data_IF_763825692739
#
_entry.id   IF_763825692739
#
_cell.length_a   1.000
_cell.length_b   1.000
_cell.length_c   1.000
_cell.angle_alpha   90.00
_cell.angle_beta   90.00
_cell.angle_gamma   90.00
#
_symmetry.space_group_name_H-M   'P 1'
#
loop_
_entity.id
_entity.type
_entity.pdbx_description
1 polymer ?
#
# COMPACT_ATOMS: atom_id res chain seq x y z
N UNK A 1 -16.02 -3.62 -0.56
CA UNK A 1 -14.06 -3.90 -1.55
C UNK A 1 -14.64 -2.65 -2.62
N UNK A 2 -13.57 -1.69 -2.35
CA UNK A 2 -13.11 -0.33 -3.70
C UNK A 2 -11.74 -0.78 -3.89
N UNK A 3 -11.11 0.04 -4.64
CA UNK A 3 -9.52 -0.14 -5.11
C UNK A 3 -9.37 1.54 -5.14
N UNK A 4 -8.06 1.71 -4.41
CA UNK A 4 -7.86 2.81 -4.02
C UNK A 4 -6.31 2.95 -4.49
N UNK A 5 -6.18 4.41 -4.65
CA UNK A 5 -5.26 4.59 -5.37
C UNK A 5 -4.36 5.81 -5.55
N UNK A 6 -5.06 6.80 -4.29
CA UNK A 6 -4.89 8.38 -4.32
C UNK A 6 -3.79 8.04 -2.97
N UNK A 7 -2.79 9.38 -2.96
CA UNK A 7 -1.64 9.66 -2.23
C UNK A 7 -2.60 9.35 -0.13
N UNK A 8 -2.26 8.51 0.56
CA UNK A 8 -2.15 8.53 1.56
C UNK A 8 -3.76 7.49 1.96
N UNK A 9 -3.85 7.22 1.17
CA UNK A 9 -5.14 6.17 0.93
C UNK A 9 -4.33 4.90 2.02
N UNK A 10 -5.10 4.15 3.13
CA UNK A 10 -4.85 3.47 3.68
C UNK A 10 -5.90 2.31 4.23
N UNK A 11 -5.52 0.91 3.55
CA UNK A 11 -5.91 0.08 4.08
C UNK A 11 -5.55 -0.65 5.75
N UNK A 12 -6.37 -1.38 6.02
CA UNK A 12 -6.08 -1.76 7.39
C UNK A 12 -6.78 -3.53 7.57
N UNK A 13 -5.74 -4.55 7.57
CA UNK A 13 -6.31 -6.13 7.57
C UNK A 13 -5.36 -7.09 8.83
N UNK A 14 -6.44 -7.82 9.13
CA UNK A 14 -5.77 -9.18 10.40
C UNK A 14 -5.07 -9.98 8.98
N UNK A 15 -5.37 -9.92 8.11
CA UNK A 15 -4.74 -10.36 7.00
C UNK A 15 -4.30 -9.99 5.39
N UNK A 16 -3.23 -9.53 5.18
CA UNK A 16 -3.40 -9.18 3.98
C UNK A 16 -2.69 -10.09 2.41
N UNK A 17 -2.90 -9.86 1.27
CA UNK A 17 -1.97 -10.33 0.41
C UNK A 17 -1.16 -9.01 -0.09
N UNK A 18 -0.03 -8.81 -0.65
CA UNK A 18 1.18 -7.82 -0.86
C UNK A 18 1.19 -8.16 -2.46
N UNK A 19 0.89 -7.90 -3.26
CA UNK A 19 2.18 -7.87 -5.00
C UNK A 19 2.76 -6.64 -4.36
N UNK A 20 4.16 -6.93 -5.11
CA UNK A 20 5.67 -5.96 -5.04
C UNK A 20 6.51 -6.34 -6.15
N UNK A 21 7.60 -5.77 -7.14
CA UNK A 21 8.45 -5.86 -7.72
C UNK A 21 9.37 -5.94 -6.69
N UNK A 22 9.61 -4.98 -5.87
CA UNK A 22 10.08 -4.69 -5.03
C UNK A 22 9.97 -4.41 -3.40
N UNK A 23 10.59 -5.00 -2.55
CA UNK A 23 10.22 -4.84 -1.07
C UNK A 23 11.76 -4.22 -0.65
N UNK A 24 11.38 -3.17 0.68
CA UNK A 24 12.88 -2.79 1.06
C UNK A 24 12.16 -3.11 2.71
N UNK A 25 12.98 -3.92 3.76
CA UNK A 25 12.64 -3.77 4.87
C UNK A 25 13.41 -2.66 5.71
N UNK A 26 12.46 -2.07 6.09
CA UNK A 26 13.22 -0.48 6.74
C UNK A 26 13.68 -1.21 8.56
N UNK A 27 13.24 -2.36 9.09
CA UNK A 27 12.77 -2.17 10.18
C UNK A 27 11.87 -2.29 11.13
N UNK A 28 11.95 -2.03 12.56
CA UNK A 28 11.02 -1.91 13.19
C UNK A 28 10.74 -0.31 13.41
N UNK A 29 9.41 -0.07 13.16
CA UNK A 29 8.90 1.32 13.84
C UNK A 29 8.20 1.13 14.31
N UNK A 30 7.03 2.61 14.98
CA UNK A 30 5.71 2.34 15.86
C UNK A 30 4.54 3.13 14.42
N UNK A 31 3.78 2.17 14.22
CA UNK A 31 2.81 2.50 12.92
C UNK A 31 2.17 3.82 13.36
N UNK A 32 1.78 4.97 12.95
CA UNK A 32 1.09 6.41 12.98
C UNK A 32 -0.35 5.68 13.85
N UNK A 33 -0.67 4.93 13.39
CA UNK A 33 -2.53 4.53 13.72
C UNK A 33 -2.76 3.45 14.99
N UNK A 34 -2.02 2.73 15.31
CA UNK A 34 -2.15 1.76 15.98
C UNK A 34 -1.22 2.02 17.11
N UNK A 35 -0.29 2.95 17.23
CA UNK A 35 1.09 3.24 18.23
C UNK A 35 2.08 2.10 18.63
N UNK A 36 1.68 0.92 17.57
CA UNK A 36 2.22 -0.68 17.86
C UNK A 36 3.72 -0.56 17.38
N UNK A 37 4.89 -0.72 17.64
CA UNK A 37 6.23 -1.50 16.85
C UNK A 37 5.87 -2.77 16.27
N UNK A 38 6.36 -1.87 14.40
CA UNK A 38 5.64 -3.11 13.64
C UNK A 38 7.34 -2.98 12.69
N UNK A 39 6.98 -4.07 11.96
CA UNK A 39 8.06 -4.17 10.59
C UNK A 39 7.46 -3.52 9.74
N UNK A 40 8.19 -2.40 9.31
CA UNK A 40 7.77 -1.51 7.72
C UNK A 40 8.68 -2.03 6.90
N UNK A 41 8.08 -2.07 5.59
CA UNK A 41 8.38 -2.20 4.29
C UNK A 41 8.13 -1.25 3.54
N UNK A 42 8.97 -1.31 2.63
CA UNK A 42 8.62 0.42 1.61
C UNK A 42 8.61 -1.05 0.12
N UNK A 43 7.64 -0.86 -0.19
CA UNK A 43 7.45 -1.60 -1.66
C UNK A 43 7.44 -0.96 -2.57
N UNK A 44 8.00 -0.68 -3.53
CA UNK A 44 8.39 0.12 -4.68
C UNK A 44 7.70 -1.18 -5.81
N UNK A 45 7.40 -0.17 -7.55
CA UNK A 45 7.67 -0.69 -8.58
C UNK A 45 5.83 -1.23 -8.73
N UNK A 46 5.10 -1.17 -9.13
CA UNK A 46 3.86 -1.40 -9.17
C UNK A 46 3.14 -2.72 -8.03
N UNK A 47 2.79 -2.17 -6.84
CA UNK A 47 2.34 -2.41 -5.63
C UNK A 47 1.29 -2.78 -4.87
N UNK A 48 0.91 -3.34 -4.66
CA UNK A 48 -0.60 -3.89 -4.44
C UNK A 48 -0.64 -4.22 -2.73
N UNK A 49 -1.63 -4.19 -1.81
CA UNK A 49 -2.10 -4.72 -0.53
C UNK A 49 -3.52 -4.72 -0.93
N UNK A 50 -4.21 -6.09 -0.39
CA UNK A 50 -5.33 -6.24 -0.66
C UNK A 50 -5.86 -7.16 0.87
N UNK A 51 -6.92 -6.26 1.55
CA UNK A 51 -7.40 -7.50 2.79
C UNK A 51 -7.53 -8.80 2.59
N UNK A 52 -7.79 -9.66 3.27
CA UNK A 52 -8.04 -10.91 3.10
C UNK A 52 -8.45 -10.97 4.21
N UNK A 53 -9.01 -11.25 5.05
CA UNK A 53 -9.32 -11.18 6.50
C UNK A 53 -9.57 -9.77 7.24
N UNK A 54 -10.32 -8.84 7.64
CA UNK A 54 -10.76 -8.04 8.33
C UNK A 54 -9.90 -7.75 9.58
N UNK A 55 -10.20 -6.91 10.23
CA UNK A 55 -10.06 -7.04 11.69
C UNK A 55 -11.41 -7.42 12.44
N UNK A 56 -11.41 -7.69 13.33
CA UNK A 56 -12.62 -7.46 14.41
C UNK A 56 -12.71 -6.52 15.43
N UNK A 57 -13.60 -5.88 14.94
CA UNK A 57 -13.16 -3.89 15.80
C UNK A 57 -14.43 -3.91 16.09
N UNK A 58 -14.33 -3.01 17.51
CA UNK A 58 -15.83 -2.76 18.27
C UNK A 58 -16.11 -1.59 17.59
N UNK A 59 -17.59 -0.80 17.64
CA UNK A 59 -18.35 0.65 17.16
C UNK A 59 -17.47 1.27 16.92
N UNK A 60 -16.82 1.20 18.65
CA UNK A 60 -16.23 2.70 18.90
C UNK A 60 -14.86 2.82 17.89
N UNK A 61 -14.19 1.92 17.62
CA UNK A 61 -12.93 1.66 16.88
C UNK A 61 -13.39 1.85 15.19
N UNK A 62 -14.53 1.24 14.88
CA UNK A 62 -14.83 1.42 13.38
C UNK A 62 -14.92 2.85 12.96
N UNK A 63 -15.44 4.04 14.11
CA UNK A 63 -15.96 5.10 14.25
C UNK A 63 -14.35 5.60 13.68
N UNK A 64 -13.30 5.45 14.81
CA UNK A 64 -12.29 5.98 14.56
C UNK A 64 -11.47 5.59 13.25
N UNK A 65 -12.16 4.33 12.37
CA UNK A 65 -10.97 4.39 11.26
C UNK A 65 -12.04 5.22 9.94
N UNK A 66 -12.81 5.31 10.04
CA UNK A 66 -13.70 6.21 9.47
C UNK A 66 -13.32 7.90 9.49
N UNK A 67 -13.35 8.06 10.39
CA UNK A 67 -12.96 9.47 10.75
C UNK A 67 -11.07 9.73 10.03
N UNK A 68 -10.47 8.30 10.11
CA UNK A 68 -9.04 8.84 9.77
C UNK A 68 -9.05 8.15 8.31
N UNK A 69 -9.79 7.83 7.36
CA UNK A 69 -10.61 7.48 6.06
C UNK A 69 -9.33 6.01 6.03
N UNK A 70 -9.47 5.13 6.82
CA UNK A 70 -8.89 3.51 6.83
C UNK A 70 -9.55 2.81 6.53
N UNK A 71 -9.59 1.98 5.34
CA UNK A 71 -10.27 0.78 4.84
C UNK A 71 -10.16 -0.45 4.61
N UNK A 72 -10.87 -1.18 5.16
CA UNK A 72 -10.41 -2.38 5.80
C UNK A 72 -11.88 -3.42 5.47
N UNK A 73 -12.41 -3.75 4.61
CA UNK A 73 -13.38 -4.34 4.45
C UNK A 73 -12.71 -6.04 3.89
N UNK A 74 -13.08 -6.60 3.88
CA UNK A 74 -12.46 -8.10 2.71
C UNK A 74 -12.63 -7.47 1.46
N UNK A 75 -11.53 -7.91 0.90
CA UNK A 75 -11.28 -7.36 -0.93
C UNK A 75 -10.71 -5.73 -1.11
N UNK A 76 -10.93 -5.05 -0.06
CA UNK A 76 -10.62 -3.46 -0.20
C UNK A 76 -9.19 -3.90 -0.35
N UNK A 77 -8.36 -2.64 -1.22
CA UNK A 77 -7.25 -3.17 -2.10
C UNK A 77 -6.64 -1.52 -2.54
N UNK A 78 -5.33 -1.37 -2.37
CA UNK A 78 -4.37 -0.20 -2.68
C UNK A 78 -4.13 -0.94 -3.91
N UNK A 79 -3.62 -0.27 -4.89
CA UNK A 79 -2.68 0.08 -5.59
C UNK A 79 -2.08 1.47 -6.08
N UNK A 80 -0.50 1.15 -6.35
CA UNK A 80 0.10 2.47 -6.18
C UNK A 80 1.52 2.19 -6.58
N UNK A 81 2.16 2.67 -7.40
CA UNK A 81 4.04 2.66 -7.59
C UNK A 81 4.86 2.32 -6.07
N UNK A 82 4.64 3.34 -4.74
CA UNK A 82 5.22 2.71 -3.48
C UNK A 82 3.57 2.90 -2.93
N UNK A 83 4.39 1.64 -1.79
CA UNK A 83 3.70 1.59 -0.68
C UNK A 83 3.99 0.99 0.56
N UNK A 84 3.87 2.24 1.86
CA UNK A 84 4.32 1.53 2.67
C UNK A 84 3.44 0.78 3.49
N UNK A 85 4.44 -0.30 4.22
CA UNK A 85 3.59 -1.73 4.75
C UNK A 85 4.04 -1.44 6.11
N UNK A 86 3.35 -2.03 7.12
CA UNK A 86 3.25 -2.18 8.63
C UNK A 86 2.86 -3.50 8.90
N UNK A 87 4.03 -4.48 9.71
CA UNK A 87 2.95 -5.71 9.69
C UNK A 87 3.42 -6.15 11.73
N UNK A 88 2.59 -6.30 12.07
CA UNK A 88 3.04 -6.88 13.38
C UNK A 88 3.33 -8.13 13.48
N UNK A 89 4.53 -7.77 13.11
CA UNK A 89 5.75 -9.01 13.06
C UNK A 89 7.00 -8.79 13.76
N UNK A 90 7.77 -9.45 14.50
CA UNK A 90 9.05 -9.27 14.79
C UNK A 90 10.40 -9.64 13.73
N UNK A 91 9.72 -10.45 13.05
CA UNK A 91 11.19 -11.92 12.25
C UNK A 91 10.46 -10.58 10.84
N UNK A 92 11.37 -11.24 9.24
CA UNK A 92 11.05 -10.48 8.16
C UNK A 92 9.86 -11.72 7.14
N UNK A 93 9.39 -11.04 6.89
CA UNK A 93 8.05 -11.97 6.09
C UNK A 93 9.04 -12.41 5.08
N UNK A 94 8.22 -13.93 4.77
CA UNK A 94 8.87 -14.88 3.24
C UNK A 94 7.99 -14.52 2.06
N UNK A 95 8.86 -14.71 1.22
CA UNK A 95 7.95 -14.26 -0.01
C UNK A 95 7.89 -15.49 -0.45
N UNK A 96 6.47 -15.66 -0.87
CA UNK A 96 5.73 -17.32 -1.43
C UNK A 96 5.87 -17.70 -2.91
N UNK A 97 5.89 -16.56 -3.69
CA UNK A 97 6.30 -16.97 -5.40
C UNK A 97 6.92 -15.73 -5.62
N UNK A 98 7.70 -16.12 -6.41
CA UNK A 98 8.28 -15.06 -7.27
C UNK A 98 7.74 -15.66 -8.88
N UNK A 99 7.09 -14.47 -9.18
CA UNK A 99 7.09 -14.52 -10.91
C UNK A 99 7.96 -14.84 -12.22
N UNK A 100 8.33 -15.13 -13.05
CA UNK A 100 9.39 -15.21 -13.93
C UNK A 100 10.83 -15.00 -13.64
N UNK A 101 11.36 -16.56 -14.46
CA UNK A 101 12.25 -17.17 -14.48
C UNK A 101 13.67 -16.35 -14.10
N UNK A 102 13.42 -15.02 -14.35
CA UNK A 102 14.89 -14.20 -14.75
C UNK A 102 14.99 -13.69 -13.43
N UNK A 103 15.69 -13.09 -13.23
CA UNK A 103 16.00 -12.52 -11.69
C UNK A 103 15.73 -10.90 -11.58
N UNK A 104 15.40 -10.27 -13.19
CA UNK A 104 15.08 -8.81 -13.03
C UNK A 104 13.49 -8.16 -13.59
N UNK A 105 12.67 -9.27 -14.08
CA UNK A 105 11.24 -8.76 -14.03
C UNK A 105 10.60 -9.25 -13.00
N UNK A 106 10.84 -10.22 -11.93
CA UNK A 106 9.87 -10.74 -11.20
C UNK A 106 8.83 -10.11 -10.12
N UNK A 107 7.42 -10.18 -10.64
CA UNK A 107 6.85 -10.00 -8.82
C UNK A 107 6.73 -11.51 -7.76
N UNK A 108 6.77 -10.43 -6.78
CA UNK A 108 6.78 -11.14 -5.45
C UNK A 108 5.29 -10.87 -4.82
N UNK A 109 4.62 -12.56 -4.47
CA UNK A 109 3.57 -12.42 -3.74
C UNK A 109 3.66 -12.96 -2.36
N UNK A 110 3.37 -12.08 -1.21
CA UNK A 110 3.94 -12.10 -0.17
C UNK A 110 2.27 -12.63 0.44
N UNK A 111 2.09 -13.02 1.74
CA UNK A 111 0.77 -12.96 2.79
C UNK A 111 1.04 -12.89 3.69
N UNK A 112 0.16 -11.36 4.54
CA UNK A 112 0.68 -11.84 5.93
C UNK A 112 -0.07 -12.34 7.01
N UNK A 113 -0.04 -12.71 7.98
CA UNK A 113 -0.44 -13.80 8.63
C UNK A 113 -0.60 -13.25 9.85
N UNK A 114 -0.97 -11.23 10.21
CA UNK A 114 -0.99 -10.91 11.12
C UNK A 114 -1.42 -9.79 10.73
N UNK A 115 -1.74 -8.30 11.81
CA UNK A 115 -2.37 -7.34 11.41
C UNK A 115 -1.22 -6.17 10.52
N UNK A 116 -1.82 -6.04 9.31
CA UNK A 116 -1.10 -5.57 8.44
C UNK A 116 -1.72 -3.66 7.83
N UNK A 117 -0.64 -2.78 8.01
CA UNK A 117 -1.43 -1.45 8.12
C UNK A 117 -0.63 -1.33 6.44
N UNK A 118 -1.56 -0.95 5.21
CA UNK A 118 -0.70 -0.41 4.03
C UNK A 118 -1.56 1.16 3.93
N UNK A 119 -0.43 1.97 3.30
CA UNK A 119 -0.43 3.14 3.40
C UNK A 119 0.20 3.65 1.90
N UNK A 120 -0.22 4.28 0.59
CA UNK A 120 -0.09 4.60 -0.45
C UNK A 120 1.04 5.94 0.07
N UNK A 121 2.44 5.66 -0.52
CA UNK A 121 2.92 6.86 -0.22
C UNK A 121 3.23 7.38 -1.24
N UNK A 122 3.27 6.52 -2.89
CA UNK A 122 3.64 7.67 -4.10
C UNK A 122 2.27 6.65 -4.55
N UNK A 123 1.14 7.30 -5.53
CA UNK A 123 0.53 6.77 -6.68
C UNK A 123 1.13 6.63 -7.94
N UNK A 124 0.64 5.99 -8.80
CA UNK A 124 1.27 6.08 -9.83
C UNK A 124 1.20 7.01 -11.10
N UNK A 125 2.28 7.61 -11.24
CA UNK A 125 3.07 8.96 -11.68
C UNK A 125 2.28 8.93 -13.33
N UNK A 126 2.07 7.80 -14.00
CA UNK A 126 1.32 7.55 -15.29
C UNK A 126 -0.16 7.84 -15.24
N UNK A 127 -0.86 7.55 -14.25
CA UNK A 127 -2.61 7.97 -13.82
C UNK A 127 -2.55 9.68 -13.35
N UNK A 128 -1.30 10.37 -12.46
CA UNK A 128 -1.32 11.65 -12.17
C UNK A 128 -0.99 12.34 -13.70
N UNK A 129 -0.55 11.96 -14.54
CA UNK A 129 -0.38 12.21 -15.90
C UNK A 129 -1.46 12.75 -16.65
N UNK A 130 -2.03 11.41 -16.50
CA UNK A 130 -3.76 11.34 -17.12
C UNK A 130 -4.84 12.18 -16.85
N UNK A 131 -4.84 12.33 -15.46
CA UNK A 131 -5.64 13.23 -14.87
C UNK A 131 -5.12 15.04 -14.58
N UNK A 132 -4.26 15.01 -15.58
CA UNK A 132 -3.29 16.52 -15.65
C UNK A 132 -2.66 17.69 -13.92
N UNK A 133 -2.91 16.47 -13.13
CA UNK A 133 -2.18 17.10 -11.51
C UNK A 133 -0.71 16.44 -11.47
N UNK A 134 0.51 16.31 -12.93
CA UNK A 134 1.11 16.17 -12.82
C UNK A 134 2.28 17.89 -12.62
N UNK A 135 3.51 17.80 -11.85
CA UNK A 135 3.97 19.14 -11.88
C UNK A 135 4.70 19.46 -12.79
N UNK A 136 4.85 18.53 -14.56
CA UNK A 136 4.82 18.87 -15.57
C UNK A 136 3.80 19.15 -16.73
N UNK A 137 2.99 19.78 -16.19
CA UNK A 137 1.56 20.20 -17.35
C UNK A 137 2.38 21.93 -17.96
N UNK A 138 3.45 21.21 -18.86
CA UNK A 138 3.57 22.36 -19.67
C UNK A 138 2.25 23.52 -20.27
N UNK A 139 2.19 24.05 -19.16
CA UNK A 139 1.20 25.79 -20.07
C UNK A 139 2.58 25.98 -20.55
N UNK A 140 2.68 25.53 -21.82
CA UNK A 140 3.27 26.06 -23.10
C UNK A 140 2.49 26.23 -24.04
N UNK A 141 0.85 26.77 -23.96
CA UNK A 141 0.56 27.74 -25.02
C UNK A 141 1.24 28.50 -25.86
N UNK A 142 2.38 28.34 -26.53
CA UNK A 142 3.03 28.87 -27.07
C UNK A 142 1.66 29.66 -28.34
N UNK A 143 1.14 30.83 -27.20
CA UNK A 143 0.62 32.10 -28.14
C UNK A 143 2.07 32.83 -29.08
N UNK A 144 2.31 32.14 -30.48
CA UNK A 144 2.80 33.06 -31.40
C UNK A 144 1.90 33.45 -32.23
N UNK A 145 1.62 34.34 -32.25
CA UNK A 145 0.81 35.79 -33.45
C UNK A 145 -0.01 34.96 -34.46
#
# INVERSE_FOLDING_TARGET
MAEYIDTGDTVEGQKCEIYTRREDCKGLREDPITQKKMLVYELDRNSSVEVRESLILSEEEKILRDELNIHGEVGDKLKADAITVYVDVKRQLSVEKQEGLTSTHGGRLISTKKRTVGRIKYPFQNLNKLLGLSANSNNRKQLNK
#
